data_IF_751703745913
#
_entry.id   IF_751703745913
#
_cell.length_a   1.000
_cell.length_b   1.000
_cell.length_c   1.000
_cell.angle_alpha   90.00
_cell.angle_beta   90.00
_cell.angle_gamma   90.00
#
_symmetry.space_group_name_H-M   'P 1'
#
loop_
_entity.id
_entity.type
_entity.pdbx_description
1 polymer ?
#
# COMPACT_ATOMS: atom_id res chain seq x y z
N UNK A 1 34.01 24.59 -44.35
CA UNK A 1 33.57 26.09 -44.07
C UNK A 1 32.35 25.45 -43.22
N UNK A 2 31.99 26.30 -42.03
CA UNK A 2 32.81 26.70 -41.41
C UNK A 2 31.80 27.18 -39.75
N UNK A 3 31.87 26.91 -38.38
CA UNK A 3 32.63 27.69 -37.09
C UNK A 3 32.34 28.82 -37.21
N UNK A 4 32.72 29.49 -36.50
CA UNK A 4 32.54 29.32 -34.81
C UNK A 4 31.35 30.55 -34.26
N UNK A 5 30.82 29.94 -32.92
CA UNK A 5 30.94 28.97 -31.84
C UNK A 5 29.37 28.99 -30.94
N UNK A 6 29.66 28.74 -29.41
CA UNK A 6 30.41 28.69 -28.20
C UNK A 6 30.03 29.77 -27.42
N UNK A 7 29.26 29.65 -26.80
CA UNK A 7 29.13 30.61 -24.80
C UNK A 7 29.62 29.62 -24.01
N UNK A 8 30.55 29.34 -23.13
CA UNK A 8 31.01 28.98 -21.96
C UNK A 8 29.97 29.58 -20.98
N UNK A 9 30.02 27.82 -19.47
CA UNK A 9 30.04 27.42 -18.70
C UNK A 9 29.67 29.14 -17.70
N UNK A 10 28.50 28.93 -16.87
CA UNK A 10 28.58 29.32 -15.64
C UNK A 10 28.28 28.45 -14.03
N UNK A 11 29.26 27.96 -13.41
CA UNK A 11 29.17 27.49 -11.74
C UNK A 11 28.50 26.09 -11.55
N UNK A 12 29.22 25.13 -11.36
CA UNK A 12 28.72 23.84 -10.43
C UNK A 12 28.52 24.41 -8.95
N UNK A 13 27.61 23.52 -9.07
CA UNK A 13 26.96 23.11 -7.30
C UNK A 13 26.68 22.07 -7.09
N UNK A 14 27.14 21.28 -6.13
CA UNK A 14 26.84 19.87 -6.08
C UNK A 14 25.85 19.58 -5.30
N UNK A 15 24.58 18.68 -6.46
CA UNK A 15 23.12 18.21 -6.04
C UNK A 15 24.08 16.59 -5.30
N UNK A 16 23.71 16.46 -3.72
CA UNK A 16 23.77 15.21 -3.39
C UNK A 16 22.26 14.59 -3.60
N UNK A 17 22.50 13.77 -4.10
CA UNK A 17 21.52 12.68 -4.30
C UNK A 17 21.51 11.54 -3.12
N UNK A 18 20.62 12.34 -2.35
CA UNK A 18 19.66 11.40 -1.22
C UNK A 18 18.48 11.27 -1.75
N UNK A 19 18.40 9.72 -2.31
CA UNK A 19 17.18 9.38 -3.22
C UNK A 19 17.04 7.68 -2.62
N UNK A 20 17.50 7.59 -1.43
CA UNK A 20 17.42 6.26 -0.68
C UNK A 20 15.35 6.16 -0.87
N UNK A 21 14.62 5.65 -1.85
CA UNK A 21 13.70 5.49 -1.80
C UNK A 21 13.57 4.16 -0.74
N UNK A 22 13.21 4.37 0.24
CA UNK A 22 12.80 2.58 1.26
C UNK A 22 11.91 2.54 0.50
N UNK A 23 11.98 0.71 0.04
CA UNK A 23 11.36 0.04 -0.55
C UNK A 23 9.82 -0.54 0.31
N UNK A 24 9.03 -0.50 -0.23
CA UNK A 24 7.63 -0.88 0.53
C UNK A 24 8.00 -2.88 0.45
N UNK A 25 9.11 -3.20 1.47
CA UNK A 25 8.37 -4.41 1.36
C UNK A 25 7.26 -5.09 2.25
N UNK A 26 6.21 -5.26 1.18
CA UNK A 26 5.40 -6.64 1.94
C UNK A 26 6.05 -7.56 2.53
N UNK A 27 6.20 -7.84 4.02
CA UNK A 27 6.62 -8.63 4.25
C UNK A 27 5.50 -10.24 4.21
N UNK A 28 6.06 -11.01 4.53
CA UNK A 28 5.41 -12.28 3.90
C UNK A 28 4.92 -12.63 5.53
N UNK A 29 4.02 -13.08 5.55
CA UNK A 29 3.02 -13.85 6.90
C UNK A 29 3.04 -15.34 7.29
N UNK A 30 4.39 -15.87 7.85
CA UNK A 30 4.39 -16.69 8.46
C UNK A 30 4.81 -17.27 9.53
N UNK A 31 5.05 -16.49 10.42
CA UNK A 31 5.83 -16.63 12.28
C UNK A 31 4.79 -15.96 12.98
N UNK A 32 3.87 -17.19 12.77
CA UNK A 32 2.68 -16.90 14.31
C UNK A 32 3.26 -17.93 15.48
N UNK A 33 4.21 -19.26 15.09
CA UNK A 33 4.31 -19.86 16.15
C UNK A 33 5.06 -19.59 17.58
N UNK A 34 6.46 -18.40 16.87
CA UNK A 34 6.87 -18.13 18.00
C UNK A 34 7.19 -17.37 18.88
N UNK A 35 5.81 -16.80 18.67
CA UNK A 35 4.87 -15.80 19.86
C UNK A 35 4.49 -16.04 21.08
N UNK A 36 4.21 -17.42 21.83
CA UNK A 36 3.54 -18.59 22.33
C UNK A 36 4.50 -19.16 23.72
N UNK A 37 5.54 -18.82 23.33
CA UNK A 37 6.73 -19.53 23.99
C UNK A 37 7.23 -18.21 25.14
N UNK A 38 7.10 -17.19 24.66
CA UNK A 38 7.38 -16.20 25.70
C UNK A 38 6.60 -15.48 26.60
N UNK A 39 5.33 -15.81 26.97
CA UNK A 39 4.46 -15.32 27.70
C UNK A 39 4.44 -15.84 29.24
N UNK A 40 5.30 -17.38 29.40
CA UNK A 40 5.31 -17.96 30.41
C UNK A 40 6.55 -18.23 31.13
N UNK A 41 7.01 -16.42 31.89
CA UNK A 41 7.88 -16.62 32.60
C UNK A 41 7.77 -15.84 34.12
N UNK A 42 7.15 -15.74 34.59
CA UNK A 42 7.15 -14.67 35.75
C UNK A 42 7.39 -15.60 36.97
N UNK A 43 8.81 -15.65 37.20
CA UNK A 43 8.89 -16.32 38.61
C UNK A 43 9.54 -15.25 39.84
N UNK A 44 8.95 -15.29 40.55
CA UNK A 44 9.17 -14.34 42.18
C UNK A 44 10.85 -14.66 42.69
N UNK A 45 11.62 -13.76 42.80
CA UNK A 45 12.74 -14.05 43.67
C UNK A 45 12.41 -13.14 45.18
N UNK A 46 12.81 -14.01 45.84
CA UNK A 46 12.41 -13.19 47.36
C UNK A 46 14.26 -13.55 47.94
N UNK A 47 14.52 -12.47 48.62
CA UNK A 47 15.98 -12.50 49.54
C UNK A 47 15.69 -11.04 49.95
N UNK A 48 16.19 -11.76 51.82
CA UNK A 48 15.28 -11.08 52.79
C UNK A 48 16.83 -10.01 53.19
N UNK A 49 16.23 -8.87 53.41
CA UNK A 49 16.42 -8.12 54.47
C UNK A 49 15.80 -7.11 55.66
N UNK A 50 15.11 -8.05 56.26
CA UNK A 50 14.08 -7.68 56.97
C UNK A 50 15.20 -6.36 58.38
N UNK A 51 14.35 -5.47 58.52
CA UNK A 51 14.93 -4.32 60.06
C UNK A 51 16.30 -3.49 60.02
N UNK A 52 16.63 -2.65 58.57
CA UNK A 52 16.62 -1.41 59.23
C UNK A 52 15.62 -0.23 59.15
N UNK A 53 15.03 0.13 60.23
CA UNK A 53 13.84 1.44 59.43
C UNK A 53 14.34 2.60 59.13
N UNK A 54 13.63 3.14 58.30
CA UNK A 54 14.20 4.38 57.46
C UNK A 54 14.09 5.78 59.20
N UNK A 55 13.74 5.35 60.29
CA UNK A 55 13.65 6.06 60.98
C UNK A 55 14.33 6.03 61.60
N UNK A 56 15.51 4.94 61.92
CA UNK A 56 16.81 5.15 62.35
C UNK A 56 17.84 5.86 62.26
N UNK A 57 17.40 6.31 61.04
CA UNK A 57 18.54 7.50 60.43
C UNK A 57 18.09 9.01 61.09
N UNK A 58 17.68 8.74 61.54
CA UNK A 58 17.02 10.56 62.36
C UNK A 58 16.98 11.11 63.52
N UNK A 59 17.06 9.84 64.49
CA UNK A 59 17.40 10.27 65.60
C UNK A 59 18.97 11.31 66.35
N UNK A 60 18.57 12.09 67.16
CA UNK A 60 19.92 13.39 66.90
C UNK A 60 20.32 12.96 68.07
N UNK A 61 20.34 12.47 69.08
CA UNK A 61 20.40 12.26 70.15
C UNK A 61 20.93 10.64 71.05
N UNK A 62 21.12 10.10 70.17
CA UNK A 62 21.53 8.29 70.20
C UNK A 62 23.65 8.36 70.18
N UNK A 63 23.88 9.98 70.35
CA UNK A 63 25.24 10.24 70.24
C UNK A 63 26.23 10.85 70.74
N UNK A 64 25.87 11.45 72.16
CA UNK A 64 25.68 12.40 73.13
C UNK A 64 26.86 11.63 74.44
N UNK A 65 27.36 10.49 74.39
CA UNK A 65 28.67 9.96 75.21
C UNK A 65 29.94 9.20 74.84
N UNK A 66 30.83 9.57 75.21
CA UNK A 66 31.91 8.62 75.35
C UNK A 66 32.60 8.78 73.38
N UNK A 67 32.64 10.24 72.95
CA UNK A 67 33.88 10.80 72.20
C UNK A 67 34.14 12.32 72.65
N UNK A 68 34.45 12.08 73.91
CA UNK A 68 35.35 13.40 74.34
C UNK A 68 36.63 13.04 75.03
N UNK A 69 37.70 12.17 73.63
CA UNK A 69 38.73 11.82 73.73
C UNK A 69 39.22 11.87 72.44
N UNK A 70 40.33 12.47 72.18
CA UNK A 70 41.35 12.56 71.28
C UNK A 70 40.45 12.11 69.98
N UNK A 71 40.32 12.73 69.08
CA UNK A 71 40.99 12.85 67.78
C UNK A 71 40.62 14.10 67.54
N UNK A 72 41.86 14.70 66.81
CA UNK A 72 42.83 16.03 66.31
C UNK A 72 42.27 15.40 64.92
N UNK A 73 40.97 15.84 64.13
CA UNK A 73 40.39 15.31 63.35
C UNK A 73 41.02 16.83 62.53
N UNK A 74 42.02 16.40 61.85
CA UNK A 74 42.61 17.22 60.82
C UNK A 74 41.26 17.57 59.64
N UNK A 75 41.29 19.08 59.78
CA UNK A 75 40.17 20.06 59.10
C UNK A 75 40.67 19.82 57.55
N UNK A 76 41.55 19.75 57.07
CA UNK A 76 42.12 18.90 55.85
C UNK A 76 41.19 17.92 55.44
N UNK A 77 41.36 16.82 56.17
CA UNK A 77 40.50 15.33 55.70
C UNK A 77 39.50 15.62 55.58
N UNK A 78 38.56 16.14 56.72
CA UNK A 78 37.28 16.13 56.80
C UNK A 78 36.97 17.25 54.94
N UNK A 79 37.28 18.33 54.96
CA UNK A 79 37.55 18.99 53.68
C UNK A 79 37.55 18.36 52.30
N UNK A 80 38.84 17.50 52.40
CA UNK A 80 38.92 16.74 51.56
C UNK A 80 37.79 15.83 51.39
N UNK A 81 37.02 15.04 52.45
CA UNK A 81 36.12 14.05 52.65
C UNK A 81 34.53 14.87 52.02
N UNK A 82 34.05 16.00 52.90
CA UNK A 82 33.25 17.16 51.48
C UNK A 82 33.42 17.16 50.21
N UNK A 83 34.68 17.20 50.19
CA UNK A 83 34.93 17.68 48.66
C UNK A 83 34.74 16.97 47.93
N UNK A 84 35.30 15.81 48.20
CA UNK A 84 35.14 13.98 47.56
C UNK A 84 33.63 13.85 47.11
N UNK A 85 33.03 13.78 48.08
CA UNK A 85 31.64 13.74 48.01
C UNK A 85 30.55 14.37 47.28
N UNK A 86 31.02 15.27 47.43
CA UNK A 86 30.23 16.99 46.88
C UNK A 86 30.63 16.66 45.17
N UNK A 87 32.31 16.05 44.93
CA UNK A 87 32.52 15.78 43.41
C UNK A 87 32.00 14.75 42.77
N UNK A 88 31.58 13.35 43.69
CA UNK A 88 31.16 12.74 43.04
C UNK A 88 29.62 12.48 43.50
N UNK A 89 28.40 13.33 43.96
CA UNK A 89 27.11 14.23 43.86
C UNK A 89 27.15 14.89 42.20
N UNK A 90 28.20 15.81 41.80
CA UNK A 90 28.27 16.36 40.92
C UNK A 90 28.28 15.64 39.78
N UNK A 91 29.42 14.59 39.51
CA UNK A 91 29.43 13.34 38.68
C UNK A 91 28.37 12.78 37.99
N UNK A 92 27.63 12.44 39.67
CA UNK A 92 26.03 11.59 39.21
C UNK A 92 25.34 12.54 38.79
N UNK A 93 24.95 13.75 38.96
CA UNK A 93 24.03 14.48 38.36
C UNK A 93 24.60 15.09 36.97
N UNK A 94 25.73 14.51 36.50
CA UNK A 94 26.46 15.18 35.24
C UNK A 94 25.58 13.72 34.44
N UNK A 95 26.43 12.21 34.65
CA UNK A 95 25.81 11.38 34.36
C UNK A 95 24.60 11.29 34.22
N UNK A 96 23.32 11.87 35.16
CA UNK A 96 21.78 11.51 35.09
C UNK A 96 21.55 12.66 33.98
N UNK A 97 22.05 13.73 34.23
CA UNK A 97 21.57 14.49 32.86
C UNK A 97 22.00 13.94 31.38
N UNK A 98 23.52 13.66 31.61
CA UNK A 98 24.20 12.97 30.04
C UNK A 98 22.71 11.82 29.84
N UNK A 99 22.63 10.74 30.53
CA UNK A 99 21.54 9.96 30.29
C UNK A 99 19.45 10.17 29.96
N UNK A 100 19.58 11.49 30.65
CA UNK A 100 17.82 11.99 30.45
C UNK A 100 18.35 12.88 28.89
N UNK A 101 19.34 13.48 28.61
CA UNK A 101 19.45 14.19 27.30
C UNK A 101 19.50 12.82 26.38
N UNK A 102 20.01 11.58 26.37
CA UNK A 102 19.85 10.24 25.65
C UNK A 102 18.65 9.94 25.19
N UNK A 103 18.11 9.91 26.45
CA UNK A 103 16.66 9.17 26.72
C UNK A 103 15.82 10.39 25.75
N UNK A 104 15.31 11.45 26.22
CA UNK A 104 15.04 12.62 25.37
C UNK A 104 15.61 12.80 23.60
N UNK A 105 16.61 12.61 22.99
CA UNK A 105 16.95 12.28 21.85
C UNK A 105 16.38 11.14 21.57
N UNK A 106 16.30 10.37 22.35
CA UNK A 106 15.39 8.93 21.52
C UNK A 106 14.10 9.25 21.32
N UNK A 107 13.43 9.29 22.62
CA UNK A 107 11.86 9.93 22.16
C UNK A 107 12.03 10.58 21.14
N UNK A 108 12.60 11.67 20.86
CA UNK A 108 12.06 12.91 19.86
C UNK A 108 12.20 12.04 18.83
N UNK A 109 13.15 11.17 18.31
CA UNK A 109 13.34 10.80 17.29
C UNK A 109 11.93 9.67 16.54
N UNK A 110 11.59 8.96 18.16
CA UNK A 110 10.54 8.21 17.74
C UNK A 110 9.01 8.58 17.41
N UNK A 111 9.01 10.04 18.26
CA UNK A 111 7.95 11.20 18.01
C UNK A 111 7.70 11.65 16.75
N UNK A 112 9.08 12.46 16.00
CA UNK A 112 9.23 12.04 14.51
C UNK A 112 8.96 11.26 13.70
N UNK A 113 9.39 9.67 13.90
CA UNK A 113 9.02 8.98 12.98
C UNK A 113 7.60 8.70 13.06
N UNK A 114 6.94 8.44 14.26
CA UNK A 114 5.01 8.32 14.76
C UNK A 114 4.66 9.79 13.77
N UNK A 115 5.11 10.98 14.16
CA UNK A 115 4.31 12.01 13.66
C UNK A 115 4.68 11.62 11.98
N UNK A 116 5.46 11.06 11.19
CA UNK A 116 5.55 10.84 9.96
C UNK A 116 5.00 9.85 9.14
N UNK A 117 4.43 8.46 10.60
CA UNK A 117 3.57 7.85 10.02
C UNK A 117 2.46 8.40 9.99
N UNK A 118 1.87 9.42 11.14
CA UNK A 118 0.44 9.50 11.58
C UNK A 118 -0.12 10.64 10.80
N UNK A 119 1.27 11.42 10.41
CA UNK A 119 0.89 13.23 9.71
C UNK A 119 0.16 13.33 8.48
N UNK A 120 -1.19 12.88 8.83
CA UNK A 120 -1.56 12.96 6.49
C UNK A 120 -1.50 14.59 6.41
N UNK A 121 -0.92 14.40 5.09
CA UNK A 121 -0.61 15.67 4.57
C UNK A 121 -1.92 16.46 4.02
N UNK A 122 -2.68 17.90 4.00
CA UNK A 122 -3.41 18.77 3.21
C UNK A 122 -4.01 18.22 1.88
N UNK A 123 -3.21 17.24 1.09
CA UNK A 123 -3.26 17.01 0.11
C UNK A 123 -4.04 15.55 0.32
N UNK A 124 -3.58 14.80 1.12
CA UNK A 124 -4.44 13.34 1.43
C UNK A 124 -5.78 13.46 1.92
N UNK A 125 -5.92 14.24 3.18
CA UNK A 125 -7.09 15.31 3.59
C UNK A 125 -8.10 15.44 2.28
N UNK A 126 -7.57 16.93 1.71
CA UNK A 126 -8.27 16.63 0.53
C UNK A 126 -8.48 15.74 -0.75
N UNK A 127 -7.61 15.02 -0.92
CA UNK A 127 -8.17 14.08 -1.57
C UNK A 127 -8.82 12.59 -0.99
N UNK A 128 -9.35 12.44 0.59
CA UNK A 128 -9.83 11.82 1.08
C UNK A 128 -11.49 12.21 1.15
N UNK A 129 -11.42 13.35 1.07
CA UNK A 129 -12.77 13.89 0.70
C UNK A 129 -13.10 14.48 -0.70
N UNK A 130 -12.62 14.02 -1.60
CA UNK A 130 -12.60 13.92 -3.07
C UNK A 130 -13.30 12.89 -3.62
N UNK A 131 -12.33 11.61 -3.02
CA UNK A 131 -12.73 10.21 -3.11
C UNK A 131 -13.79 9.79 -2.44
N UNK A 132 -15.00 10.14 -1.64
CA UNK A 132 -16.16 10.18 -0.58
C UNK A 132 -16.74 11.33 -1.64
N UNK A 133 -16.32 12.06 -1.97
CA UNK A 133 -17.55 12.65 -3.01
C UNK A 133 -17.98 11.86 -4.32
N UNK A 134 -16.63 11.47 -4.72
CA UNK A 134 -16.94 10.18 -6.06
C UNK A 134 -17.51 9.25 -5.67
N UNK A 135 -17.65 8.68 -4.43
CA UNK A 135 -18.38 7.47 -4.49
C UNK A 135 -20.11 8.28 -4.01
N UNK A 136 -20.28 9.47 -3.57
CA UNK A 136 -21.62 9.91 -3.24
C UNK A 136 -21.88 10.29 -4.55
N UNK A 137 -21.47 10.58 -5.32
CA UNK A 137 -21.75 11.14 -7.30
C UNK A 137 -22.31 9.66 -8.22
N UNK A 138 -21.62 8.75 -7.85
CA UNK A 138 -21.74 7.62 -8.32
C UNK A 138 -23.26 7.09 -7.63
N UNK A 139 -23.47 7.24 -6.34
CA UNK A 139 -25.10 6.37 -5.90
C UNK A 139 -26.49 7.63 -6.62
N UNK A 140 -25.64 8.91 -6.80
CA UNK A 140 -26.68 10.15 -6.94
C UNK A 140 -26.87 9.29 -8.74
N UNK A 141 -25.77 9.28 -9.30
CA UNK A 141 -25.85 8.85 -10.85
C UNK A 141 -26.78 8.11 -11.30
N UNK A 142 -26.77 6.76 -10.36
CA UNK A 142 -27.33 5.25 -10.05
C UNK A 142 -28.47 5.73 -9.98
N UNK A 143 -29.01 6.62 -9.12
CA UNK A 143 -30.44 6.74 -8.50
C UNK A 143 -31.26 7.24 -9.39
N UNK A 144 -30.82 8.75 -9.74
CA UNK A 144 -31.59 9.61 -10.60
C UNK A 144 -31.11 9.69 -12.03
N UNK A 145 -29.95 10.14 -11.91
CA UNK A 145 -29.32 9.98 -13.62
C UNK A 145 -28.55 9.41 -14.33
N UNK A 146 -29.38 8.65 -14.67
CA UNK A 146 -28.28 7.16 -14.96
C UNK A 146 -27.98 7.81 -16.51
N UNK A 147 -28.46 8.34 -17.88
CA UNK A 147 -28.38 8.64 -18.56
C UNK A 147 -26.60 9.19 -18.28
N UNK A 148 -26.47 10.49 -17.59
CA UNK A 148 -25.52 10.70 -17.17
C UNK A 148 -23.76 9.89 -16.68
N UNK A 149 -24.02 9.22 -16.62
CA UNK A 149 -22.96 7.96 -15.50
C UNK A 149 -21.83 7.60 -16.76
N UNK A 150 -22.22 7.57 -17.79
CA UNK A 150 -20.96 7.42 -18.93
C UNK A 150 -20.05 8.57 -19.05
N UNK A 151 -20.79 9.85 -19.05
CA UNK A 151 -20.24 10.76 -19.04
C UNK A 151 -19.14 11.17 -17.95
N UNK A 152 -20.07 10.84 -16.58
CA UNK A 152 -19.09 10.70 -15.44
C UNK A 152 -17.73 10.08 -15.52
N UNK A 153 -17.90 8.48 -15.65
CA UNK A 153 -16.96 7.76 -15.98
C UNK A 153 -16.39 7.92 -17.01
N UNK A 154 -15.98 8.79 -18.29
CA UNK A 154 -14.98 9.04 -19.08
C UNK A 154 -15.07 10.61 -18.73
N UNK A 155 -15.04 11.86 -17.95
CA UNK A 155 -14.26 12.73 -17.47
C UNK A 155 -13.04 11.81 -16.20
N UNK A 156 -14.17 10.84 -15.25
CA UNK A 156 -13.27 11.17 -13.93
C UNK A 156 -12.17 10.15 -14.89
N UNK A 157 -12.07 9.30 -15.80
CA UNK A 157 -11.25 8.24 -16.44
C UNK A 157 -9.90 9.37 -16.70
N UNK A 158 -10.58 10.45 -17.96
CA UNK A 158 -9.51 11.80 -18.34
C UNK A 158 -9.17 12.41 -17.29
N UNK A 159 -9.51 12.62 -16.19
CA UNK A 159 -8.98 13.84 -14.84
C UNK A 159 -8.15 12.59 -14.05
N UNK A 160 -8.29 11.42 -13.84
CA UNK A 160 -7.13 10.63 -13.13
C UNK A 160 -6.15 10.15 -13.88
N UNK A 161 -5.94 9.70 -15.51
CA UNK A 161 -5.07 9.04 -16.04
C UNK A 161 -3.80 9.59 -16.47
N UNK A 162 -3.70 11.37 -16.48
CA UNK A 162 -2.56 12.23 -16.65
C UNK A 162 -2.12 12.24 -15.66
N UNK A 163 -2.54 12.44 -14.20
CA UNK A 163 -1.99 11.94 -12.82
C UNK A 163 -1.31 10.62 -12.79
N UNK A 164 -2.41 9.51 -13.10
CA UNK A 164 -1.90 8.60 -13.06
C UNK A 164 -0.59 8.09 -13.82
N UNK A 165 -0.34 8.61 -15.10
CA UNK A 165 0.85 8.54 -16.20
C UNK A 165 1.69 9.63 -15.22
N UNK A 166 1.94 10.36 -15.15
CA UNK A 166 3.00 11.40 -13.98
C UNK A 166 3.34 10.52 -13.09
N UNK A 167 2.51 9.96 -11.92
CA UNK A 167 3.19 9.23 -10.65
C UNK A 167 4.05 8.27 -11.13
N UNK A 168 3.19 7.11 -12.15
CA UNK A 168 4.00 6.12 -12.68
C UNK A 168 5.77 6.39 -13.19
N UNK A 169 5.41 7.20 -14.13
CA UNK A 169 6.72 7.51 -14.84
C UNK A 169 7.65 8.50 -13.77
N UNK A 170 7.65 8.75 -12.85
CA UNK A 170 8.54 9.14 -11.79
C UNK A 170 8.79 8.06 -11.17
N UNK A 171 8.36 7.15 -10.75
CA UNK A 171 8.28 5.56 -9.93
C UNK A 171 8.93 5.14 -11.05
N UNK A 172 9.16 5.10 -12.10
CA UNK A 172 9.44 3.85 -12.87
C UNK A 172 8.41 2.86 -13.18
N UNK A 173 7.47 2.57 -12.60
CA UNK A 173 6.48 1.79 -13.02
C UNK A 173 5.56 1.88 -14.54
N UNK A 174 5.78 2.98 -14.99
CA UNK A 174 5.58 2.71 -16.71
C UNK A 174 5.29 1.79 -17.09
N UNK A 175 5.41 0.88 -17.14
CA UNK A 175 5.28 -0.75 -17.49
C UNK A 175 3.36 -1.00 -17.05
N UNK A 176 3.00 -0.91 -16.24
CA UNK A 176 2.31 -1.38 -15.62
C UNK A 176 1.04 -0.45 -16.14
N UNK A 177 1.28 0.56 -16.75
CA UNK A 177 0.26 1.24 -17.42
C UNK A 177 0.05 0.52 -19.21
N UNK A 178 0.39 -0.80 -19.49
CA UNK A 178 0.39 -1.32 -20.64
C UNK A 178 -0.74 -2.31 -19.87
N UNK A 179 -0.91 -2.33 -18.91
CA UNK A 179 -1.77 -3.55 -17.70
C UNK A 179 -3.30 -3.64 -18.69
N UNK A 180 -3.97 -4.85 -18.68
CA UNK A 180 -4.94 -4.98 -19.28
C UNK A 180 -6.28 -4.35 -18.92
N UNK A 181 -6.25 -4.10 -17.54
CA UNK A 181 -7.24 -2.67 -16.81
C UNK A 181 -7.17 -1.55 -17.78
N UNK A 182 -6.23 -0.52 -17.98
CA UNK A 182 -6.24 0.38 -18.82
C UNK A 182 -6.67 0.22 -20.18
N UNK A 183 -6.44 -0.83 -21.00
CA UNK A 183 -6.48 -1.42 -22.19
C UNK A 183 -8.51 -1.53 -22.20
N UNK A 184 -8.82 -2.22 -21.10
CA UNK A 184 -10.13 -2.63 -21.59
C UNK A 184 -11.15 -1.09 -20.76
N UNK A 185 -10.68 -0.31 -20.28
CA UNK A 185 -10.98 1.20 -19.91
C UNK A 185 -11.13 2.24 -21.47
N UNK A 186 -10.11 1.72 -22.00
CA UNK A 186 -9.99 2.48 -23.39
C UNK A 186 -11.01 1.78 -24.24
N UNK A 187 -11.17 0.32 -24.60
CA UNK A 187 -12.50 -0.29 -24.78
C UNK A 187 -13.10 0.29 -24.73
N UNK A 188 -13.85 0.18 -23.23
CA UNK A 188 -15.15 0.86 -22.75
C UNK A 188 -15.27 2.45 -23.54
N UNK A 189 -14.17 3.10 -23.26
CA UNK A 189 -14.38 4.58 -23.78
C UNK A 189 -14.39 4.66 -25.40
N UNK A 190 -13.64 3.60 -26.36
CA UNK A 190 -14.23 3.68 -27.80
C UNK A 190 -15.88 3.01 -27.74
N UNK A 191 -16.22 2.16 -27.53
CA UNK A 191 -17.33 1.44 -26.86
C UNK A 191 -18.72 2.76 -26.47
N UNK A 192 -17.90 3.30 -25.54
CA UNK A 192 -19.31 4.89 -25.52
C UNK A 192 -19.35 5.87 -26.24
N UNK A 193 -17.96 6.39 -26.91
CA UNK A 193 -18.34 7.54 -27.72
C UNK A 193 -17.71 7.35 -29.51
N UNK A 194 -17.44 6.15 -30.13
CA UNK A 194 -17.10 6.15 -31.15
C UNK A 194 -17.44 5.05 -32.32
N UNK A 195 -17.75 3.87 -31.57
CA UNK A 195 -18.35 2.67 -31.75
C UNK A 195 -19.91 1.96 -30.54
N UNK A 196 -20.77 2.96 -30.19
CA UNK A 196 -21.83 2.20 -29.81
C UNK A 196 -22.84 1.50 -30.55
N UNK A 197 -22.20 1.35 -31.97
CA UNK A 197 -23.44 0.07 -32.58
C UNK A 197 -22.97 -1.15 -32.22
N UNK A 198 -21.64 -1.38 -32.36
CA UNK A 198 -21.19 -2.64 -32.30
C UNK A 198 -21.50 -3.87 -30.78
N UNK A 199 -22.25 -4.50 -31.34
CA UNK A 199 -22.54 -5.84 -30.55
C UNK A 199 -21.32 -6.18 -29.95
N UNK A 200 -20.25 -6.65 -31.16
CA UNK A 200 -19.26 -7.28 -30.90
C UNK A 200 -17.99 -6.49 -29.67
N UNK A 201 -18.22 -5.32 -29.71
CA UNK A 201 -17.07 -4.42 -28.85
C UNK A 201 -17.82 -4.25 -27.90
N UNK A 202 -19.33 -4.00 -27.26
CA UNK A 202 -20.20 -4.12 -26.44
C UNK A 202 -20.26 -5.12 -25.48
N UNK A 203 -20.39 -6.47 -26.27
CA UNK A 203 -20.29 -7.67 -25.51
C UNK A 203 -18.41 -7.75 -24.91
N UNK A 204 -17.64 -7.69 -25.50
CA UNK A 204 -16.13 -8.01 -24.94
C UNK A 204 -15.70 -7.05 -23.88
N UNK A 205 -16.59 -5.82 -23.96
CA UNK A 205 -16.28 -4.33 -22.61
C UNK A 205 -16.92 -5.01 -21.71
N UNK A 206 -18.55 -5.72 -21.81
CA UNK A 206 -18.93 -6.12 -20.91
C UNK A 206 -17.82 -7.07 -20.19
N UNK A 207 -17.45 -8.84 -20.74
CA UNK A 207 -16.86 -9.64 -20.22
C UNK A 207 -15.86 -9.44 -19.44
N UNK A 208 -14.79 -8.26 -20.43
CA UNK A 208 -13.89 -7.32 -19.77
C UNK A 208 -14.04 -7.16 -18.13
N UNK A 209 -14.78 -6.30 -18.10
CA UNK A 209 -15.54 -5.43 -17.02
C UNK A 209 -15.93 -6.27 -16.02
N UNK A 210 -17.06 -6.73 -16.34
CA UNK A 210 -17.54 -8.07 -14.84
C UNK A 210 -16.61 -9.31 -14.71
N UNK A 211 -16.07 -9.78 -15.85
CA UNK A 211 -15.18 -10.52 -15.81
C UNK A 211 -13.74 -10.08 -14.97
N UNK A 212 -12.65 -9.98 -15.77
CA UNK A 212 -10.93 -10.11 -15.61
C UNK A 212 -10.92 -8.69 -14.81
N UNK A 213 -11.84 -7.30 -14.74
CA UNK A 213 -11.50 -6.38 -14.22
C UNK A 213 -12.05 -6.50 -13.06
N UNK A 214 -13.07 -7.11 -12.53
CA UNK A 214 -13.99 -6.97 -11.23
C UNK A 214 -13.35 -8.02 -10.63
N UNK A 215 -12.90 -9.30 -11.07
CA UNK A 215 -12.07 -10.45 -10.98
C UNK A 215 -10.69 -9.99 -9.64
N UNK A 216 -10.00 -9.03 -10.70
CA UNK A 216 -8.89 -8.48 -10.35
C UNK A 216 -8.57 -7.90 -9.13
N UNK A 217 -9.62 -7.41 -8.18
CA UNK A 217 -10.15 -6.68 -7.21
C UNK A 217 -9.95 -7.75 -6.06
N UNK A 218 -10.05 -8.91 -6.37
CA UNK A 218 -10.12 -10.04 -5.54
C UNK A 218 -8.85 -10.72 -5.43
N UNK A 219 -8.08 -11.51 -7.13
CA UNK A 219 -7.03 -11.74 -7.12
C UNK A 219 -6.11 -10.79 -6.53
N UNK A 220 -5.94 -9.58 -7.04
CA UNK A 220 -4.60 -8.40 -6.82
C UNK A 220 -4.69 -7.90 -5.59
N UNK A 221 -5.76 -8.43 -4.12
CA UNK A 221 -6.64 -7.88 -2.94
C UNK A 221 -6.13 -6.44 -3.50
N UNK A 222 -6.79 -5.42 -4.52
CA UNK A 222 -6.95 -4.23 -4.79
C UNK A 222 -7.83 -3.52 -3.18
N UNK A 223 -7.12 -2.67 -2.64
CA UNK A 223 -7.30 -1.74 -1.83
C UNK A 223 -8.05 -0.23 -2.10
N UNK A 224 -9.16 -0.08 -1.64
CA UNK A 224 -9.80 0.84 -1.91
C UNK A 224 -9.44 2.06 -0.08
N UNK A 225 -8.32 2.63 -0.94
CA UNK A 225 -7.78 3.49 0.16
C UNK A 225 -7.73 4.72 0.10
N UNK A 226 -9.10 5.46 0.52
CA UNK A 226 -9.63 6.76 -0.06
C UNK A 226 -8.59 8.25 0.44
N UNK A 227 -7.55 8.31 1.24
CA UNK A 227 -6.53 9.47 1.00
C UNK A 227 -5.65 8.97 0.20
N UNK A 228 -5.24 7.94 -0.61
CA UNK A 228 -4.08 7.40 -1.27
C UNK A 228 -4.39 7.62 -3.31
N UNK A 229 -4.04 8.53 -3.70
CA UNK A 229 -4.23 8.79 -5.29
C UNK A 229 -4.18 7.63 -5.66
N UNK A 230 -2.75 6.92 -5.55
CA UNK A 230 -2.61 5.78 -6.31
C UNK A 230 -3.93 4.46 -6.02
N UNK A 231 -4.20 4.21 -4.63
CA UNK A 231 -4.62 3.20 -4.57
C UNK A 231 -6.25 3.42 -5.18
N UNK A 232 -6.71 4.23 -4.68
CA UNK A 232 -8.02 4.82 -5.37
C UNK A 232 -7.99 4.67 -6.90
N UNK A 233 -7.07 5.51 -7.41
CA UNK A 233 -7.01 5.49 -9.05
C UNK A 233 -7.15 3.57 -9.51
N UNK A 234 -6.31 2.81 -8.56
CA UNK A 234 -6.83 1.89 -9.09
C UNK A 234 -7.59 1.07 -9.09
N UNK A 235 -8.45 0.60 -7.44
CA UNK A 235 -10.41 0.74 -7.57
C UNK A 235 -10.65 1.12 -8.39
N UNK A 236 -10.72 3.03 -8.89
CA UNK A 236 -11.62 3.56 -9.72
C UNK A 236 -11.58 2.59 -11.16
N UNK A 237 -10.31 2.13 -11.92
CA UNK A 237 -10.20 1.74 -13.04
C UNK A 237 -10.59 0.01 -12.79
N UNK A 238 -11.36 -0.33 -11.68
CA UNK A 238 -11.35 -1.81 -12.21
C UNK A 238 -12.60 -1.41 -11.45
N UNK A 239 -13.61 -0.69 -10.54
CA UNK A 239 -14.93 -1.53 -10.46
C UNK A 239 -15.77 -0.27 -11.59
N UNK A 240 -15.36 1.10 -11.81
CA UNK A 240 -16.13 2.00 -12.60
C UNK A 240 -16.52 1.61 -13.85
N UNK A 241 -15.40 0.74 -14.58
CA UNK A 241 -16.31 -0.02 -15.88
C UNK A 241 -17.20 -0.86 -15.71
N UNK A 242 -17.31 -1.92 -14.77
CA UNK A 242 -18.23 -3.13 -14.87
C UNK A 242 -19.60 -1.86 -13.89
N UNK A 243 -19.57 -0.66 -13.19
CA UNK A 243 -21.00 -0.23 -12.80
C UNK A 243 -21.13 0.65 -14.10
N UNK A 244 -20.33 1.45 -14.92
CA UNK A 244 -20.95 1.77 -16.54
C UNK A 244 -21.36 0.76 -16.85
N UNK A 245 -21.30 -0.89 -17.48
CA UNK A 245 -21.73 -1.40 -18.06
C UNK A 245 -22.87 -1.92 -17.25
N UNK A 246 -22.96 -1.91 -15.80
CA UNK A 246 -24.31 -1.99 -15.48
C UNK A 246 -25.21 -1.22 -15.55
N UNK A 247 -25.16 -0.32 -15.71
CA UNK A 247 -25.59 1.01 -15.67
C UNK A 247 -26.37 1.21 -17.14
N UNK A 248 -25.63 0.35 -18.21
CA UNK A 248 -26.41 0.87 -19.67
C UNK A 248 -26.77 -0.23 -20.02
N UNK A 249 -27.01 -1.85 -19.30
CA UNK A 249 -27.56 -2.51 -19.64
C UNK A 249 -28.99 -2.75 -18.58
N UNK A 250 -29.17 -2.29 -17.15
CA UNK A 250 -29.86 -2.64 -16.12
C UNK A 250 -30.34 -1.73 -15.74
N UNK A 251 -29.59 -0.10 -16.21
CA UNK A 251 -30.81 0.92 -15.57
C UNK A 251 -31.39 2.19 -16.04
N UNK A 252 -30.75 2.46 -17.41
CA UNK A 252 -31.34 3.47 -18.14
C UNK A 252 -32.29 2.54 -18.92
N UNK A 253 -33.16 3.95 -19.54
CA UNK A 253 -34.58 3.20 -20.00
C UNK A 253 -34.34 2.79 -21.26
N UNK A 254 -34.83 1.52 -21.95
CA UNK A 254 -34.54 1.07 -23.26
C UNK A 254 -34.99 2.14 -24.72
N UNK A 255 -35.77 3.14 -24.20
CA UNK A 255 -35.50 3.84 -25.59
C UNK A 255 -34.50 4.94 -25.84
N UNK A 256 -33.90 5.22 -24.56
CA UNK A 256 -32.67 5.86 -24.20
C UNK A 256 -31.11 4.94 -24.69
N UNK A 257 -31.50 3.75 -24.19
CA UNK A 257 -30.87 2.58 -24.64
C UNK A 257 -30.34 2.54 -25.76
N UNK A 258 -31.06 2.36 -26.67
CA UNK A 258 -31.60 2.09 -28.14
C UNK A 258 -30.86 3.04 -29.10
N UNK A 259 -31.26 4.39 -28.60
CA UNK A 259 -30.58 5.37 -29.32
C UNK A 259 -29.07 5.79 -29.25
N UNK A 260 -28.78 5.45 -27.77
CA UNK A 260 -27.23 5.99 -27.03
C UNK A 260 -26.59 4.94 -27.01
N UNK A 261 -27.10 3.47 -26.78
CA UNK A 261 -25.63 2.75 -27.23
C UNK A 261 -26.79 1.41 -27.84
N UNK A 262 -26.82 1.45 -29.07
CA UNK A 262 -27.51 0.50 -30.01
C UNK A 262 -26.71 -0.96 -30.41
N UNK A 263 -25.61 -0.95 -30.00
CA UNK A 263 -24.89 -2.27 -29.78
C UNK A 263 -25.37 -2.80 -28.09
N UNK A 264 -25.32 -2.39 -27.12
CA UNK A 264 -26.15 -2.88 -26.16
C UNK A 264 -27.38 -3.66 -25.90
N UNK A 265 -28.31 -2.24 -26.95
CA UNK A 265 -29.95 -2.53 -26.73
C UNK A 265 -30.21 -3.65 -27.50
N UNK A 266 -29.57 -4.08 -29.01
CA UNK A 266 -29.71 -4.84 -29.81
C UNK A 266 -29.39 -6.52 -29.24
N UNK A 267 -28.47 -6.50 -28.30
CA UNK A 267 -27.62 -7.56 -27.57
C UNK A 267 -28.77 -8.34 -26.42
N UNK A 268 -30.08 -8.83 -27.13
CA UNK A 268 -30.96 -9.18 -26.46
C UNK A 268 -31.03 -10.37 -26.22
N UNK A 269 -29.91 -11.20 -26.01
CA UNK A 269 -29.70 -12.92 -25.32
C UNK A 269 -28.16 -13.31 -25.75
N UNK A 270 -27.51 -13.35 -24.96
CA UNK A 270 -26.03 -13.40 -24.24
C UNK A 270 -26.22 -15.03 -25.75
N UNK A 271 -25.49 -14.61 -26.19
CA UNK A 271 -25.19 -16.33 -27.04
C UNK A 271 -23.26 -16.58 -26.13
N UNK A 272 -22.98 -17.47 -25.60
CA UNK A 272 -22.22 -17.47 -25.08
C UNK A 272 -20.67 -18.11 -25.79
N UNK A 273 -20.68 -18.65 -26.49
CA UNK A 273 -20.04 -18.94 -27.76
C UNK A 273 -19.50 -17.41 -28.55
N UNK A 274 -20.47 -16.71 -28.73
CA UNK A 274 -20.06 -14.91 -29.31
C UNK A 274 -19.04 -14.38 -28.18
N UNK A 275 -19.51 -14.36 -27.05
CA UNK A 275 -19.14 -13.72 -25.63
C UNK A 275 -17.48 -14.03 -25.31
N UNK A 276 -17.41 -15.59 -25.11
CA UNK A 276 -15.42 -15.74 -25.35
C UNK A 276 -14.92 -15.68 -26.77
N UNK A 277 -15.68 -16.01 -27.88
CA UNK A 277 -14.86 -15.80 -29.40
C UNK A 277 -14.17 -14.20 -29.32
N UNK A 278 -15.31 -13.06 -29.34
CA UNK A 278 -15.10 -12.12 -29.61
C UNK A 278 -13.97 -10.93 -28.47
N UNK A 279 -14.10 -11.62 -27.48
CA UNK A 279 -13.42 -11.21 -26.25
C UNK A 279 -11.98 -12.02 -25.88
N UNK A 280 -12.16 -13.08 -26.07
CA UNK A 280 -10.22 -13.40 -27.04
C UNK A 280 -9.97 -12.98 -28.29
N UNK A 281 -10.98 -12.44 -29.17
CA UNK A 281 -10.04 -11.45 -30.20
C UNK A 281 -9.39 -10.38 -29.99
N UNK A 282 -10.25 -9.55 -28.72
CA UNK A 282 -9.68 -8.53 -28.32
C UNK A 282 -8.75 -8.91 -27.33
N UNK A 283 -8.73 -9.83 -26.47
CA UNK A 283 -7.87 -10.28 -25.68
C UNK A 283 -6.47 -10.72 -26.56
N UNK A 284 -6.77 -11.00 -27.32
CA UNK A 284 -5.62 -11.70 -28.26
C UNK A 284 -4.49 -10.33 -28.83
N UNK A 285 -5.29 -9.52 -29.31
CA UNK A 285 -5.46 -7.74 -29.50
C UNK A 285 -4.01 -7.11 -28.84
N UNK A 286 -4.74 -7.15 -27.22
CA UNK A 286 -3.91 -6.51 -26.26
C UNK A 286 -2.53 -7.34 -25.87
N UNK A 287 -2.89 -9.12 -25.81
CA UNK A 287 -1.46 -9.71 -25.71
C UNK A 287 -0.65 -9.62 -26.32
N UNK A 288 -0.95 -9.54 -28.02
CA UNK A 288 0.18 -9.48 -28.91
C UNK A 288 0.66 -7.77 -28.85
N UNK A 289 0.03 -6.73 -28.24
CA UNK A 289 0.37 -5.64 -28.19
C UNK A 289 1.67 -5.77 -27.02
N UNK A 290 1.42 -6.37 -25.81
CA UNK A 290 1.82 -6.25 -24.94
C UNK A 290 3.37 -6.97 -25.18
N UNK A 291 2.91 -8.08 -26.09
CA UNK A 291 4.48 -8.81 -25.98
C UNK A 291 5.33 -8.22 -26.69
N UNK A 292 4.75 -7.60 -27.77
CA UNK A 292 5.50 -6.84 -28.96
C UNK A 292 6.41 -5.64 -28.26
N UNK A 293 5.60 -4.78 -27.77
CA UNK A 293 6.04 -3.36 -27.25
C UNK A 293 6.47 -3.53 -25.71
N UNK A 294 6.57 -4.58 -24.38
CA UNK A 294 6.97 -4.78 -23.39
C UNK A 294 8.17 -5.69 -23.58
N UNK A 295 7.63 -7.31 -24.02
CA UNK A 295 8.47 -8.17 -23.63
C UNK A 295 9.90 -8.19 -24.83
N UNK A 296 9.25 -7.86 -26.04
CA UNK A 296 10.36 -7.69 -27.11
C UNK A 296 11.03 -6.67 -27.09
N UNK A 297 10.05 -5.55 -27.61
CA UNK A 297 10.41 -3.95 -27.73
C UNK A 297 11.49 -3.28 -26.19
N UNK A 298 11.42 -3.70 -25.08
CA UNK A 298 11.98 -3.45 -23.80
C UNK A 298 12.86 -4.25 -23.20
N UNK A 299 12.81 -5.35 -23.79
CA UNK A 299 13.39 -6.99 -22.71
C UNK A 299 14.93 -6.24 -21.73
N UNK A 300 15.90 -5.62 -22.76
CA UNK A 300 17.17 -4.56 -22.03
C UNK A 300 16.67 -3.86 -21.12
N UNK A 301 15.86 -3.23 -20.73
CA UNK A 301 15.32 -1.87 -20.15
C UNK A 301 14.60 -2.76 -18.90
N UNK A 302 14.28 -4.26 -18.95
CA UNK A 302 13.60 -4.79 -17.90
C UNK A 302 14.28 -5.36 -17.23
N UNK A 303 15.93 -6.13 -17.85
CA UNK A 303 16.75 -6.55 -17.62
C UNK A 303 17.62 -5.32 -16.57
N UNK A 304 17.63 -4.58 -16.98
CA UNK A 304 17.93 -3.56 -15.92
C UNK A 304 17.39 -2.87 -14.40
N UNK A 305 16.29 -3.82 -14.43
CA UNK A 305 15.35 -3.76 -13.37
C UNK A 305 14.20 -2.81 -13.18
N UNK A 306 13.20 -2.59 -14.13
CA UNK A 306 12.03 -1.99 -14.50
C UNK A 306 11.07 -3.45 -13.85
N UNK A 307 10.36 -2.77 -12.96
CA UNK A 307 9.17 -3.53 -12.35
C UNK A 307 8.53 -3.92 -14.01
N UNK A 308 7.58 -5.28 -13.87
CA UNK A 308 6.81 -5.33 -15.06
C UNK A 308 5.99 -5.95 -14.33
N UNK A 309 4.53 -5.91 -14.37
CA UNK A 309 3.46 -6.70 -14.14
C UNK A 309 3.99 -8.28 -13.80
N UNK A 310 4.40 -8.75 -14.81
CA UNK A 310 4.86 -10.23 -14.94
C UNK A 310 5.89 -10.55 -13.60
N UNK A 311 6.67 -9.91 -13.45
CA UNK A 311 8.04 -10.25 -12.61
C UNK A 311 7.53 -9.91 -11.64
N UNK A 312 6.43 -9.00 -10.92
CA UNK A 312 5.62 -8.71 -9.64
C UNK A 312 4.86 -9.88 -9.48
N UNK A 313 4.08 -10.67 -10.32
CA UNK A 313 3.36 -11.59 -10.11
C UNK A 313 4.05 -12.90 -10.00
N UNK A 314 5.58 -12.96 -10.55
CA UNK A 314 6.18 -14.22 -10.51
C UNK A 314 6.62 -14.36 -9.03
N UNK A 315 6.79 -13.09 -8.54
CA UNK A 315 7.60 -12.94 -7.26
C UNK A 315 6.23 -13.19 -5.98
N UNK A 316 4.78 -12.34 -6.05
CA UNK A 316 4.04 -12.75 -5.36
C UNK A 316 3.22 -14.59 -5.27
N UNK A 317 3.99 -15.16 -5.96
CA UNK A 317 3.04 -16.16 -6.34
C UNK A 317 4.40 -16.95 -6.23
N UNK A 318 5.75 -17.17 -5.59
CA UNK A 318 6.47 -17.97 -6.11
C UNK A 318 6.67 -18.93 -4.26
N UNK A 319 6.26 -18.46 -3.31
CA UNK A 319 5.48 -19.20 -2.44
C UNK A 319 4.69 -20.38 -2.68
N UNK A 320 3.29 -20.31 -3.29
CA UNK A 320 2.66 -21.52 -3.67
C UNK A 320 3.02 -22.58 -4.84
N UNK A 321 2.30 -23.40 -4.94
CA UNK A 321 2.59 -24.87 -5.62
C UNK A 321 2.88 -24.26 -7.08
N UNK A 322 1.50 -23.75 -7.87
CA UNK A 322 1.52 -22.89 -8.75
C UNK A 322 2.64 -22.51 -9.42
N UNK A 323 3.04 -21.28 -8.25
CA UNK A 323 3.47 -20.09 -9.15
C UNK A 323 5.35 -20.98 -8.74
N UNK A 324 5.60 -22.13 -7.59
CA UNK A 324 6.46 -23.17 -8.00
C UNK A 324 6.99 -23.82 -9.42
N UNK A 325 5.78 -24.13 -9.32
CA UNK A 325 5.88 -25.41 -10.73
C UNK A 325 6.18 -24.40 -12.21
N UNK A 326 5.75 -23.18 -12.11
CA UNK A 326 5.92 -22.61 -13.15
C UNK A 326 7.10 -21.62 -12.99
N UNK A 327 7.34 -21.40 -11.79
CA UNK A 327 9.21 -20.72 -11.47
C UNK A 327 10.23 -21.57 -11.87
N UNK A 328 9.98 -23.32 -11.95
CA UNK A 328 11.24 -24.06 -12.00
C UNK A 328 11.21 -24.19 -13.61
N UNK A 329 10.24 -23.90 -14.80
CA UNK A 329 10.98 -24.05 -15.96
C UNK A 329 11.71 -22.86 -16.28
N UNK A 330 12.83 -23.84 -17.24
CA UNK A 330 13.60 -22.47 -17.98
C UNK A 330 12.82 -22.06 -19.54
N UNK A 331 13.40 -20.56 -19.24
CA UNK A 331 13.20 -19.88 -19.98
C UNK A 331 12.90 -19.99 -21.50
N UNK A 332 12.28 -19.53 -22.32
CA UNK A 332 11.17 -18.67 -22.05
C UNK A 332 9.68 -19.15 -21.45
N UNK A 333 9.86 -20.57 -21.06
CA UNK A 333 8.54 -20.93 -20.72
C UNK A 333 7.60 -20.55 -19.54
N UNK A 334 8.46 -20.01 -18.55
CA UNK A 334 7.50 -19.16 -17.70
C UNK A 334 6.34 -18.46 -17.96
N UNK A 335 7.30 -17.08 -19.24
CA UNK A 335 6.07 -16.51 -20.07
C UNK A 335 5.68 -16.76 -20.75
N UNK A 336 5.36 -18.11 -21.27
CA UNK A 336 4.41 -18.76 -21.58
C UNK A 336 3.05 -19.53 -21.14
N UNK A 337 3.44 -20.30 -19.96
CA UNK A 337 3.00 -21.01 -19.29
C UNK A 337 1.93 -19.93 -18.11
N UNK A 338 2.51 -18.94 -17.80
CA UNK A 338 1.83 -17.12 -17.24
C UNK A 338 0.77 -16.73 -18.21
N UNK A 339 1.14 -16.74 -19.60
CA UNK A 339 0.16 -16.01 -20.85
C UNK A 339 -1.26 -17.37 -20.58
N UNK A 340 -0.67 -18.09 -20.83
CA UNK A 340 -1.76 -19.47 -20.60
C UNK A 340 -2.75 -19.56 -19.25
N UNK A 341 -2.18 -19.67 -18.25
CA UNK A 341 -3.30 -19.22 -17.00
C UNK A 341 -3.70 -18.05 -16.60
N UNK A 342 -3.23 -16.78 -17.21
CA UNK A 342 -4.24 -15.89 -17.08
C UNK A 342 -5.06 -15.81 -18.40
N UNK A 343 -4.81 -16.43 -19.07
CA UNK A 343 -6.46 -16.67 -20.44
C UNK A 343 -7.32 -17.68 -19.85
N UNK A 344 -6.67 -18.52 -19.64
CA UNK A 344 -7.39 -19.73 -18.73
C UNK A 344 -8.37 -18.69 -17.59
N UNK A 345 -7.97 -18.24 -16.56
CA UNK A 345 -8.26 -17.21 -15.60
C UNK A 345 -9.41 -16.39 -16.71
N UNK A 346 -9.29 -15.60 -17.58
CA UNK A 346 -9.54 -15.04 -18.47
C UNK A 346 -11.11 -15.63 -18.82
N UNK A 347 -11.23 -16.61 -19.32
CA UNK A 347 -12.35 -17.24 -20.14
C UNK A 347 -13.22 -18.53 -18.57
N UNK A 348 -12.32 -18.41 -17.63
CA UNK A 348 -12.94 -19.15 -16.07
C UNK A 348 -14.05 -17.57 -15.79
N UNK A 349 -13.49 -16.62 -15.87
CA UNK A 349 -14.53 -15.28 -15.18
C UNK A 349 -15.27 -14.74 -16.02
N UNK A 350 -15.20 -15.12 -17.43
CA UNK A 350 -16.01 -14.70 -18.77
C UNK A 350 -17.40 -15.13 -18.30
N UNK A 351 -17.08 -17.25 -18.27
CA UNK A 351 -18.13 -17.34 -18.29
C UNK A 351 -19.44 -16.98 -17.61
N UNK A 352 -19.03 -16.57 -16.37
CA UNK A 352 -19.67 -16.08 -15.29
C UNK A 352 -20.71 -14.70 -16.16
N UNK A 353 -20.53 -14.19 -17.32
CA UNK A 353 -20.92 -12.71 -17.60
C UNK A 353 -22.14 -12.67 -18.63
N UNK A 354 -23.09 -14.14 -18.92
CA UNK A 354 -24.27 -14.49 -19.05
C UNK A 354 -25.15 -14.18 -18.13
N UNK A 355 -24.67 -14.58 -16.65
CA UNK A 355 -25.71 -14.48 -15.10
C UNK A 355 -25.79 -12.91 -15.25
N UNK A 356 -24.40 -12.25 -15.29
CA UNK A 356 -25.08 -10.80 -14.83
C UNK A 356 -25.76 -9.93 -15.81
N UNK A 357 -25.42 -10.75 -17.50
CA UNK A 357 -26.36 -9.83 -18.51
C UNK A 357 -27.59 -10.40 -17.80
N UNK A 358 -28.11 -11.64 -18.05
CA UNK A 358 -29.27 -11.62 -17.50
C UNK A 358 -30.25 -11.08 -16.26
N UNK A 359 -29.64 -10.90 -15.03
CA UNK A 359 -30.24 -11.04 -14.34
C UNK A 359 -29.55 -9.47 -13.41
N UNK A 360 -30.18 -8.82 -13.32
CA UNK A 360 -29.96 -7.09 -12.82
C UNK A 360 -30.12 -7.89 -10.93
N UNK A 361 -30.37 -8.68 -10.42
CA UNK A 361 -30.35 -8.83 -9.01
C UNK A 361 -28.90 -9.56 -9.08
N UNK A 362 -28.34 -10.54 -9.70
CA UNK A 362 -27.46 -11.13 -8.90
C UNK A 362 -25.83 -10.73 -9.82
N UNK A 363 -26.28 -9.17 -10.80
CA UNK A 363 -25.41 -8.43 -10.95
C UNK A 363 -25.12 -7.09 -10.20
N UNK A 364 -26.28 -7.07 -9.71
CA UNK A 364 -26.13 -5.73 -8.37
C UNK A 364 -25.43 -6.73 -7.01
N UNK A 365 -25.77 -7.70 -7.02
CA UNK A 365 -24.85 -8.72 -5.82
C UNK A 365 -23.68 -8.66 -5.78
N UNK A 366 -23.20 -9.13 -7.23
CA UNK A 366 -21.86 -9.30 -7.88
C UNK A 366 -21.16 -8.05 -7.08
N UNK A 367 -21.53 -6.63 -7.72
CA UNK A 367 -20.67 -5.56 -7.56
C UNK A 367 -21.01 -5.18 -6.39
N UNK A 368 -21.92 -5.51 -5.61
CA UNK A 368 -22.06 -5.03 -4.06
C UNK A 368 -20.52 -5.96 -3.38
N UNK A 369 -20.43 -7.06 -3.75
CA UNK A 369 -19.45 -8.19 -3.17
C UNK A 369 -18.18 -7.86 -3.84
N UNK A 370 -17.61 -7.38 -4.85
CA UNK A 370 -16.61 -6.54 -5.67
C UNK A 370 -16.10 -5.26 -4.53
N UNK A 371 -17.30 -4.69 -4.44
CA UNK A 371 -17.37 -3.22 -3.85
C UNK A 371 -16.55 -3.02 -2.10
N UNK A 372 -17.13 -4.44 -1.40
CA UNK A 372 -17.14 -4.72 -0.07
C UNK A 372 -15.63 -5.56 -0.24
N UNK A 373 -15.49 -6.03 -1.12
CA UNK A 373 -14.25 -6.88 -0.98
C UNK A 373 -12.78 -5.86 -1.12
N UNK A 374 -12.48 -4.64 -1.83
CA UNK A 374 -12.24 -3.67 -2.20
C UNK A 374 -12.09 -2.61 -1.10
N UNK A 375 -13.49 -2.54 -0.23
CA UNK A 375 -13.42 -1.83 1.03
C UNK A 375 -12.60 -2.90 2.02
N UNK A 376 -12.83 -3.86 2.66
CA UNK A 376 -12.54 -4.74 3.59
C UNK A 376 -10.88 -4.86 3.32
N UNK A 377 -10.34 -4.87 1.77
CA UNK A 377 -8.92 -4.99 1.57
C UNK A 377 -8.14 -3.12 2.09
N UNK A 378 -9.00 -2.49 1.76
CA UNK A 378 -9.14 -0.96 2.46
C UNK A 378 -8.69 -1.08 3.69
N UNK A 379 -9.66 -1.64 4.70
CA UNK A 379 -9.70 -1.60 6.04
C UNK A 379 -8.66 -2.49 6.71
N UNK A 380 -7.92 -3.33 6.30
CA UNK A 380 -7.03 -4.38 6.06
C UNK A 380 -5.52 -3.43 6.19
N UNK A 381 -5.75 -2.93 5.38
CA UNK A 381 -4.24 -1.65 4.41
C UNK A 381 -4.19 -0.71 5.82
N UNK A 382 -5.43 -0.63 6.30
CA UNK A 382 -5.73 1.09 7.08
C UNK A 382 -5.39 0.51 8.90
N UNK A 383 -5.21 -0.72 8.86
CA UNK A 383 -5.19 -1.97 10.12
C UNK A 383 -3.67 -1.73 10.54
N UNK A 384 -3.65 -2.39 9.26
CA UNK A 384 -2.58 -3.83 9.58
C UNK A 384 -1.24 -3.03 9.34
N UNK A 385 -0.94 -2.46 8.09
CA UNK A 385 -0.05 -1.64 7.83
C UNK A 385 0.34 -0.29 8.75
N UNK A 386 -0.45 0.20 9.22
CA UNK A 386 -0.56 1.51 10.05
C UNK A 386 -0.12 0.76 11.20
N UNK A 387 -1.10 -0.20 11.98
CA UNK A 387 -0.96 -0.51 13.06
C UNK A 387 0.50 -1.22 13.38
N UNK A 388 0.74 -2.33 12.01
CA UNK A 388 2.11 -3.31 12.68
C UNK A 388 3.30 -2.04 11.80
N UNK A 389 3.33 -1.01 11.88
CA UNK A 389 4.43 -0.36 11.60
C UNK A 389 4.44 0.84 12.49
N UNK A 390 3.38 0.99 13.25
CA UNK A 390 3.65 1.57 14.47
C UNK A 390 3.84 0.44 16.05
N UNK A 391 3.54 -0.33 15.60
CA UNK A 391 3.63 -1.38 16.74
C UNK A 391 5.55 -2.09 16.36
N UNK A 392 5.99 -2.09 15.46
CA UNK A 392 7.55 -1.98 15.25
C UNK A 392 8.15 -0.73 15.56
N UNK A 393 7.87 0.01 15.51
CA UNK A 393 8.38 1.79 16.05
C UNK A 393 8.53 1.92 17.47
N UNK A 394 7.20 0.89 17.95
CA UNK A 394 7.26 0.64 19.59
C UNK A 394 8.11 -0.19 20.31
N UNK A 395 8.38 -1.49 19.35
CA UNK A 395 9.47 -2.67 19.46
C UNK A 395 10.52 -1.85 19.63
N UNK A 396 11.14 -1.39 18.34
CA UNK A 396 12.44 -0.91 17.95
C UNK A 396 12.80 0.30 19.57
N UNK A 397 11.41 1.65 19.55
CA UNK A 397 12.05 2.00 21.16
C UNK A 397 12.46 1.27 21.89
N UNK A 398 11.80 0.31 22.16
CA UNK A 398 11.63 -0.78 23.92
C UNK A 398 13.47 -1.27 23.86
N UNK A 399 13.49 -1.57 22.41
CA UNK A 399 15.31 -2.35 22.51
C UNK A 399 16.08 -1.31 22.56
N UNK A 400 16.16 0.11 22.16
CA UNK A 400 16.54 0.72 22.34
C UNK A 400 16.91 1.42 23.50
N UNK A 401 15.82 1.60 24.14
CA UNK A 401 15.67 1.56 26.04
C UNK A 401 16.24 0.46 26.50
N UNK A 402 16.41 -0.62 26.75
CA UNK A 402 16.85 -1.50 26.97
C UNK A 402 18.42 -1.67 26.97
N UNK A 403 19.08 -1.42 25.74
CA UNK A 403 20.04 -1.26 25.56
C UNK A 403 21.27 -0.06 26.25
N UNK A 404 20.58 1.25 26.31
CA UNK A 404 20.24 1.67 27.27
C UNK A 404 20.97 1.36 28.48
N UNK A 405 19.75 0.52 28.96
CA UNK A 405 19.58 0.17 30.77
C UNK A 405 20.78 -1.00 30.65
N UNK A 406 21.17 -1.55 29.92
CA UNK A 406 22.36 -3.02 29.57
C UNK A 406 24.00 -1.63 30.03
N UNK A 407 24.04 -0.98 28.84
CA UNK A 407 25.29 0.36 28.82
C UNK A 407 25.17 0.86 30.31
N UNK A 408 24.06 0.70 31.32
CA UNK A 408 24.42 0.92 32.44
C UNK A 408 25.20 0.54 33.95
N UNK A 409 24.75 -0.52 33.24
CA UNK A 409 25.05 -1.81 34.38
C UNK A 409 26.61 -2.42 33.80
N UNK A 410 27.31 -2.14 32.92
CA UNK A 410 28.28 -2.39 32.36
C UNK A 410 29.43 -1.51 32.73
#
# INVERSE_FOLDING_TARGET
MSSVGSFESLDELPKKSASTSVLDEDIDISDSESINSLRSRSHSFNMGYENLSVFDLFDPYALTTDFSRKVKLNTATLKKFTKKQRDKLKARDEDFNRLKGQLLKRLDKFNDRVTHITTTSKTEKLFYSFALLQIFICGVLIGEYQQWFHVYYSVLFLCLMPVRFSTYYKRGYQYFLADLCYYVNILCLIFIWIFPESQMLFISCFSFAFGTLSFAVITWRNSLVLHSIEKTTSSMIHITPPLTMYVIVHQIDPEYQLARFPGAAKTASWNFYKGILYTSLFYLVWQSLYHYFITIKRAEKIKQGRATSFEYLRKAYSGNALGKAVNSLPEPFPVVAFTLIQFGYQLLTMSLCPLWFRYKLLCTLFMAFIFIAASYNGATYYVDYYGKKFEKEVITLRQELTQLQAKKED
#
